data_IF_995319712064
#
_entry.id   IF_995319712064
#
_cell.length_a   1.000
_cell.length_b   1.000
_cell.length_c   1.000
_cell.angle_alpha   90.00
_cell.angle_beta   90.00
_cell.angle_gamma   90.00
#
_symmetry.space_group_name_H-M   'P 1'
#
loop_
_entity.id
_entity.type
_entity.pdbx_description
1 polymer ?
#
# COMPACT_ATOMS: atom_id res chain seq x y z
N UNK A 1 -1.21 9.10 51.74
CA UNK A 1 -0.66 8.49 50.23
C UNK A 1 0.48 10.07 50.38
N UNK A 2 1.70 10.02 50.49
CA UNK A 2 2.14 11.34 50.13
C UNK A 2 2.66 11.57 48.70
N UNK A 3 1.74 12.79 48.41
CA UNK A 3 1.83 13.31 47.06
C UNK A 3 2.91 14.09 46.77
N UNK A 4 3.83 13.67 45.97
CA UNK A 4 5.55 13.62 45.56
C UNK A 4 5.05 15.01 44.54
N UNK A 5 5.37 16.14 44.96
CA UNK A 5 5.55 17.14 43.78
C UNK A 5 7.09 17.83 42.92
N UNK A 6 6.95 18.01 41.75
CA UNK A 6 7.83 17.87 41.27
C UNK A 6 8.02 19.65 40.74
N UNK A 7 9.40 20.45 41.44
CA UNK A 7 9.24 22.02 41.43
C UNK A 7 9.68 22.25 39.99
N UNK A 8 8.82 22.99 39.68
CA UNK A 8 8.54 24.26 37.86
C UNK A 8 10.17 24.72 37.64
N UNK A 9 10.93 24.96 38.70
CA UNK A 9 12.70 25.73 38.51
C UNK A 9 13.99 24.92 38.51
N UNK A 10 13.86 23.41 39.00
CA UNK A 10 14.95 22.48 38.90
C UNK A 10 14.66 21.37 38.44
N UNK A 11 13.05 20.91 38.48
CA UNK A 11 12.65 19.84 38.01
C UNK A 11 12.49 18.66 39.11
N UNK A 12 13.35 18.64 40.38
CA UNK A 12 13.63 17.61 41.19
C UNK A 12 12.71 17.79 42.00
N UNK A 13 12.14 16.42 41.98
CA UNK A 13 11.12 15.53 43.60
C UNK A 13 11.27 16.24 44.52
N UNK A 14 10.13 16.56 45.51
CA UNK A 14 10.12 16.44 46.65
C UNK A 14 8.67 16.81 47.03
N UNK A 15 8.49 16.67 48.40
CA UNK A 15 7.52 16.59 49.66
C UNK A 15 6.51 17.44 50.47
N UNK A 16 7.66 18.84 51.05
CA UNK A 16 7.20 19.73 51.21
C UNK A 16 8.00 21.16 50.48
N UNK A 17 6.97 22.29 50.20
CA UNK A 17 7.71 23.38 49.21
C UNK A 17 5.95 23.98 49.41
N UNK A 18 6.16 25.30 47.94
CA UNK A 18 5.42 26.30 48.03
C UNK A 18 4.87 26.25 46.80
N UNK A 19 3.44 27.14 46.96
CA UNK A 19 2.51 27.18 45.85
C UNK A 19 2.73 28.33 45.13
N UNK A 20 2.37 28.80 43.88
CA UNK A 20 2.61 30.09 43.76
C UNK A 20 0.91 30.52 43.68
N UNK A 21 0.77 31.18 44.33
CA UNK A 21 -0.96 31.67 43.94
C UNK A 21 -1.56 32.25 42.38
N UNK A 22 -0.39 32.44 41.42
CA UNK A 22 -0.90 33.18 40.50
C UNK A 22 -0.82 31.65 39.03
N UNK A 23 0.76 31.34 39.11
CA UNK A 23 0.61 29.99 38.25
C UNK A 23 0.47 28.71 38.62
N UNK A 24 -0.02 28.84 39.91
CA UNK A 24 0.05 27.38 40.50
C UNK A 24 1.10 25.94 40.15
N UNK A 25 2.24 26.81 39.79
CA UNK A 25 3.19 25.58 39.85
C UNK A 25 3.95 25.67 41.12
N UNK A 26 4.16 24.64 41.30
CA UNK A 26 4.85 23.66 42.87
C UNK A 26 6.79 24.39 42.82
N UNK A 27 7.04 24.48 43.87
CA UNK A 27 8.90 25.04 43.70
C UNK A 27 8.85 24.34 45.55
N UNK A 28 10.24 24.19 45.37
CA UNK A 28 10.55 23.82 46.41
C UNK A 28 11.43 25.38 47.28
N UNK A 29 11.85 24.73 48.48
CA UNK A 29 12.02 26.24 49.41
C UNK A 29 13.19 26.79 49.17
N UNK A 30 14.18 26.31 48.27
CA UNK A 30 15.15 27.04 47.87
C UNK A 30 15.02 27.58 46.60
N UNK A 31 14.37 27.11 45.29
CA UNK A 31 13.62 27.81 44.30
C UNK A 31 13.20 28.66 44.43
N UNK A 32 12.43 28.92 45.36
CA UNK A 32 11.55 30.00 46.02
C UNK A 32 11.95 30.65 46.48
N UNK A 33 13.52 31.00 46.97
CA UNK A 33 13.68 31.56 47.94
C UNK A 33 13.19 32.24 48.80
N UNK A 34 12.82 31.29 49.74
CA UNK A 34 12.11 31.28 51.02
C UNK A 34 12.25 29.83 52.03
N UNK A 35 12.54 30.80 52.99
CA UNK A 35 12.83 29.30 53.83
C UNK A 35 11.37 28.40 54.11
N UNK A 36 11.57 27.33 54.94
CA UNK A 36 10.66 26.59 55.47
C UNK A 36 9.66 27.30 56.64
N UNK A 37 10.57 27.80 57.27
CA UNK A 37 10.09 28.10 59.13
C UNK A 37 9.41 29.52 58.59
N UNK A 38 10.09 30.11 57.51
CA UNK A 38 9.65 31.76 56.86
C UNK A 38 8.48 31.27 56.43
N UNK A 39 7.79 30.64 55.60
CA UNK A 39 6.42 29.95 54.91
C UNK A 39 5.70 29.70 55.83
N UNK A 40 6.03 28.45 57.08
CA UNK A 40 5.28 28.12 57.58
C UNK A 40 4.63 29.19 59.10
N UNK A 41 5.08 30.27 58.97
CA UNK A 41 4.87 31.30 60.31
C UNK A 41 4.23 32.37 59.26
N UNK A 42 4.30 32.15 57.91
CA UNK A 42 3.28 32.91 56.94
C UNK A 42 1.01 32.14 57.14
N UNK A 43 0.20 33.26 57.71
CA UNK A 43 -0.74 32.71 57.89
C UNK A 43 -1.58 32.34 56.25
N UNK A 44 -2.64 31.81 56.37
CA UNK A 44 -3.27 30.78 54.70
C UNK A 44 -2.88 32.03 53.80
N UNK A 45 -4.18 33.46 54.30
CA UNK A 45 -4.11 34.00 53.23
C UNK A 45 -2.86 34.59 52.74
N UNK A 46 -1.64 34.78 53.53
CA UNK A 46 -0.58 35.07 52.89
C UNK A 46 0.60 34.53 51.90
N UNK A 47 -0.32 33.04 52.42
CA UNK A 47 0.42 31.88 51.37
C UNK A 47 -0.29 31.73 50.20
N UNK A 48 -1.67 32.06 49.98
CA UNK A 48 -2.57 32.13 48.91
C UNK A 48 -2.36 33.38 47.78
N UNK A 49 -1.62 34.39 48.84
CA UNK A 49 -1.55 36.02 47.56
C UNK A 49 0.32 35.82 47.12
N UNK A 50 0.67 34.64 47.87
CA UNK A 50 2.54 34.34 47.19
C UNK A 50 2.68 34.20 46.05
N UNK A 51 3.67 34.93 44.93
CA UNK A 51 3.58 35.00 43.80
C UNK A 51 5.45 34.64 43.78
N UNK A 52 5.94 33.20 42.97
CA UNK A 52 6.96 33.12 42.42
C UNK A 52 7.82 34.28 41.66
N UNK A 53 9.09 33.84 41.77
CA UNK A 53 9.94 35.08 40.78
C UNK A 53 9.45 35.58 39.20
N UNK A 54 9.08 34.40 39.00
CA UNK A 54 8.57 34.77 37.66
C UNK A 54 7.34 35.77 37.42
N UNK A 55 6.49 35.04 38.30
CA UNK A 55 5.19 35.80 38.23
C UNK A 55 5.41 37.08 38.97
N UNK A 56 6.31 37.51 39.65
CA UNK A 56 6.45 38.65 40.61
C UNK A 56 7.01 39.95 39.49
N UNK A 57 7.78 39.56 38.49
CA UNK A 57 8.92 39.67 37.45
C UNK A 57 7.82 40.76 36.56
N UNK A 58 6.58 40.19 36.26
CA UNK A 58 4.98 40.07 35.49
C UNK A 58 4.66 41.43 35.67
N UNK A 59 4.35 41.49 37.36
CA UNK A 59 3.37 42.69 37.73
C UNK A 59 3.96 43.75 38.33
N UNK A 60 3.47 45.00 37.23
CA UNK A 60 3.71 46.23 37.61
C UNK A 60 4.23 47.09 39.12
N UNK A 61 5.44 46.88 39.42
CA UNK A 61 5.67 47.59 41.02
C UNK A 61 5.02 48.60 40.92
N UNK A 62 4.17 48.86 41.64
CA UNK A 62 3.10 50.23 41.95
C UNK A 62 4.39 50.69 42.88
N UNK A 63 5.17 51.60 41.88
CA UNK A 63 5.87 52.97 42.73
C UNK A 63 5.34 53.79 42.45
N UNK A 64 4.82 54.48 43.53
CA UNK A 64 4.21 55.66 43.79
C UNK A 64 5.42 56.97 43.48
N UNK A 65 4.56 57.86 42.65
CA UNK A 65 5.62 59.23 42.41
C UNK A 65 6.05 59.19 40.76
N UNK A 66 5.15 59.72 40.10
CA UNK A 66 5.79 60.98 38.65
C UNK A 66 4.57 60.85 37.83
N UNK A 67 4.15 61.66 37.15
CA UNK A 67 3.52 61.36 35.73
C UNK A 67 4.51 61.38 34.94
N UNK A 68 4.22 59.85 33.77
CA UNK A 68 5.18 59.44 32.71
C UNK A 68 4.96 60.72 31.10
N UNK A 69 5.78 60.87 31.24
CA UNK A 69 6.00 61.15 29.42
C UNK A 69 4.73 60.96 28.74
N UNK A 70 3.89 61.53 28.14
CA UNK A 70 2.65 60.42 27.37
C UNK A 70 3.57 60.52 26.00
N UNK A 71 3.42 59.20 25.43
CA UNK A 71 4.09 58.64 23.97
C UNK A 71 4.25 60.15 23.18
N UNK A 72 4.97 60.43 22.49
CA UNK A 72 5.39 62.04 21.56
C UNK A 72 4.73 61.16 20.36
N UNK A 73 3.35 61.92 20.32
CA UNK A 73 2.79 62.18 18.42
C UNK A 73 3.70 61.39 17.51
N UNK A 74 5.17 61.61 17.70
CA UNK A 74 6.19 61.65 16.75
C UNK A 74 6.92 59.75 16.75
N UNK A 75 6.40 59.24 18.28
CA UNK A 75 7.19 58.11 18.33
C UNK A 75 5.67 57.39 18.09
N UNK A 76 4.80 57.58 18.37
CA UNK A 76 3.53 56.77 17.38
C UNK A 76 3.63 56.90 15.73
N UNK A 77 3.90 57.76 15.16
CA UNK A 77 4.31 58.10 13.75
C UNK A 77 5.02 57.14 13.42
N UNK A 78 6.40 56.78 14.03
CA UNK A 78 7.56 56.13 14.00
C UNK A 78 6.92 54.89 13.89
N UNK A 79 6.69 54.28 14.77
CA UNK A 79 5.99 53.21 15.06
C UNK A 79 4.95 52.54 13.88
N UNK A 80 4.33 53.43 13.35
CA UNK A 80 3.23 53.48 12.33
C UNK A 80 3.90 52.87 11.02
N UNK A 81 4.78 54.07 10.92
CA UNK A 81 5.97 53.75 9.55
C UNK A 81 6.59 52.53 9.69
N UNK A 82 7.18 51.80 10.90
CA UNK A 82 7.82 50.46 11.15
C UNK A 82 7.08 49.64 10.91
N UNK A 83 5.73 49.70 10.93
CA UNK A 83 4.62 48.25 10.95
C UNK A 83 4.24 48.51 9.62
N UNK A 84 3.96 49.61 8.82
CA UNK A 84 4.02 49.57 7.02
C UNK A 84 5.04 49.18 6.60
N UNK A 85 6.42 49.26 7.16
CA UNK A 85 7.37 48.64 6.27
C UNK A 85 7.14 47.52 6.33
N UNK A 86 7.14 46.96 7.87
CA UNK A 86 7.07 44.85 8.03
C UNK A 86 5.81 44.52 7.40
N UNK A 87 5.17 45.42 7.03
CA UNK A 87 3.50 44.84 6.53
C UNK A 87 3.87 45.02 4.42
N UNK A 88 4.82 45.72 4.06
CA UNK A 88 4.98 46.06 3.00
C UNK A 88 4.98 44.74 2.45
N UNK A 89 5.87 43.20 2.44
CA UNK A 89 6.35 42.23 1.95
C UNK A 89 4.59 41.02 1.77
N UNK A 90 3.90 41.69 2.49
CA UNK A 90 1.87 40.75 2.69
C UNK A 90 1.07 40.97 1.01
N UNK A 91 1.48 41.67 0.12
CA UNK A 91 1.02 41.65 -0.94
C UNK A 91 1.52 40.42 -2.08
N UNK A 92 2.64 40.34 -1.84
CA UNK A 92 3.76 39.45 -2.43
C UNK A 92 3.32 38.52 -2.01
N UNK A 93 3.28 38.24 -0.46
CA UNK A 93 2.82 36.55 0.05
C UNK A 93 1.44 35.53 -0.52
N UNK A 94 0.67 37.06 -0.49
CA UNK A 94 -0.99 36.67 -1.26
C UNK A 94 -0.82 36.44 -2.57
N UNK A 95 0.88 36.47 -3.47
CA UNK A 95 0.06 36.36 -4.77
C UNK A 95 0.83 34.66 -4.85
N UNK A 96 1.90 34.61 -3.82
CA UNK A 96 2.89 33.43 -3.75
C UNK A 96 1.62 32.34 -3.16
N UNK A 97 0.68 32.76 -2.27
CA UNK A 97 -0.25 31.77 -1.56
C UNK A 97 -1.14 31.61 -3.20
N UNK A 98 -1.44 32.50 -3.54
CA UNK A 98 -2.50 31.96 -5.09
C UNK A 98 -1.65 31.01 -5.90
N UNK A 99 -0.74 31.39 -6.14
CA UNK A 99 -0.10 30.30 -7.16
C UNK A 99 0.47 28.93 -6.49
N UNK A 100 0.66 28.50 -5.15
CA UNK A 100 0.67 27.38 -4.44
C UNK A 100 -0.61 26.83 -4.43
N UNK A 101 -1.94 27.98 -4.45
CA UNK A 101 -3.08 27.07 -4.25
C UNK A 101 -3.39 26.64 -6.01
N UNK A 102 -2.70 27.35 -6.85
CA UNK A 102 -3.15 26.92 -8.78
C UNK A 102 -2.13 25.83 -8.55
N UNK A 103 -1.27 25.55 -8.36
CA UNK A 103 -0.54 24.18 -8.25
C UNK A 103 -1.01 22.88 -7.64
N UNK A 104 -1.24 23.19 -6.55
CA UNK A 104 -2.32 21.99 -6.26
C UNK A 104 -3.47 21.69 -6.84
N UNK A 105 -3.98 22.79 -6.91
CA UNK A 105 -5.33 22.46 -7.76
C UNK A 105 -4.96 21.67 -9.13
N UNK A 106 -3.89 22.28 -9.87
CA UNK A 106 -3.40 21.22 -11.28
C UNK A 106 -3.00 19.65 -10.68
N UNK A 107 -2.15 19.45 -9.44
CA UNK A 107 -1.76 18.28 -9.14
C UNK A 107 -2.45 17.76 -8.44
N UNK A 108 -3.96 18.17 -7.81
CA UNK A 108 -5.17 17.09 -7.70
C UNK A 108 -5.87 16.56 -8.80
N UNK A 109 -5.96 17.82 -9.76
CA UNK A 109 -6.39 16.69 -11.02
C UNK A 109 -5.57 15.78 -11.93
N UNK A 110 -4.16 15.69 -11.91
CA UNK A 110 -2.99 15.03 -12.15
C UNK A 110 -3.47 13.78 -11.56
N UNK A 111 -3.88 13.61 -10.24
CA UNK A 111 -3.75 12.50 -8.90
C UNK A 111 -4.64 11.78 -9.70
N UNK A 112 -5.70 12.74 -9.70
CA UNK A 112 -7.41 11.88 -10.11
C UNK A 112 -6.99 10.95 -11.32
N UNK A 113 -6.63 11.69 -12.56
CA UNK A 113 -6.35 11.38 -13.62
C UNK A 113 -5.37 10.18 -13.86
N UNK A 114 -4.57 10.09 -13.16
CA UNK A 114 -3.75 8.94 -12.47
C UNK A 114 -4.44 7.81 -11.86
N UNK A 115 -5.27 8.01 -11.21
CA UNK A 115 -6.12 6.90 -10.43
C UNK A 115 -7.26 6.35 -11.45
N UNK A 116 -7.80 7.59 -11.74
CA UNK A 116 -8.39 6.79 -13.52
C UNK A 116 -7.61 5.88 -14.16
N UNK A 117 -6.64 6.08 -14.49
CA UNK A 117 -5.75 4.90 -15.64
C UNK A 117 -5.35 3.66 -14.52
N UNK A 118 -4.64 3.74 -13.57
CA UNK A 118 -4.48 2.42 -12.49
C UNK A 118 -6.10 2.10 -12.49
N UNK A 119 -6.83 2.15 -12.49
CA UNK A 119 -8.36 1.13 -12.41
C UNK A 119 -8.46 1.18 -13.66
N UNK A 120 -8.46 1.84 -14.83
CA UNK A 120 -8.73 0.84 -15.82
C UNK A 120 -7.79 -0.20 -16.45
N UNK A 121 -5.78 0.25 -15.90
CA UNK A 121 -5.15 -0.95 -16.29
C UNK A 121 -5.39 -2.39 -14.91
N UNK A 122 -5.88 -2.04 -13.92
CA UNK A 122 -6.35 -2.63 -13.00
C UNK A 122 -7.37 -4.22 -13.76
N UNK A 123 -8.26 -3.02 -14.25
CA UNK A 123 -9.47 -3.82 -14.97
C UNK A 123 -8.75 -4.57 -16.39
N UNK A 124 -7.79 -4.31 -16.81
CA UNK A 124 -7.31 -5.04 -17.85
C UNK A 124 -6.38 -5.95 -17.89
N UNK A 125 -6.28 -5.58 -16.36
CA UNK A 125 -4.74 -7.21 -15.77
C UNK A 125 -5.60 -8.10 -15.34
N UNK A 126 -7.15 -7.90 -14.86
CA UNK A 126 -8.07 -8.91 -14.72
C UNK A 126 -8.52 -9.83 -15.75
N UNK A 127 -8.90 -9.25 -16.80
CA UNK A 127 -9.10 -9.57 -17.83
C UNK A 127 -8.47 -10.69 -18.45
N UNK A 128 -7.05 -10.16 -18.52
CA UNK A 128 -6.05 -10.59 -19.05
C UNK A 128 -5.92 -11.98 -18.51
N UNK A 129 -5.69 -11.95 -17.10
CA UNK A 129 -5.74 -12.96 -16.17
C UNK A 129 -6.73 -14.18 -16.14
N UNK A 130 -8.23 -13.74 -16.48
CA UNK A 130 -9.30 -14.26 -16.88
C UNK A 130 -8.81 -15.17 -18.81
N UNK A 131 -8.45 -14.34 -19.61
CA UNK A 131 -8.14 -15.02 -20.79
C UNK A 131 -7.15 -15.89 -20.65
N UNK A 132 -5.91 -15.66 -19.95
CA UNK A 132 -5.03 -16.62 -19.60
C UNK A 132 -5.40 -17.87 -18.84
N UNK A 133 -5.68 -17.98 -17.84
CA UNK A 133 -6.34 -19.22 -17.31
C UNK A 133 -7.23 -19.93 -18.33
N UNK A 134 -8.64 -19.35 -19.33
CA UNK A 134 -9.15 -19.89 -20.46
C UNK A 134 -8.05 -20.54 -21.70
N UNK A 135 -6.94 -20.22 -21.70
CA UNK A 135 -6.03 -20.56 -22.68
C UNK A 135 -5.70 -21.67 -21.91
N UNK A 136 -5.13 -21.77 -20.87
CA UNK A 136 -4.57 -22.93 -19.79
C UNK A 136 -5.59 -24.26 -20.18
N UNK A 137 -6.83 -23.64 -20.30
CA UNK A 137 -7.93 -25.22 -20.31
C UNK A 137 -8.27 -25.63 -21.87
N UNK A 138 -7.71 -24.37 -22.67
CA UNK A 138 -7.75 -24.96 -23.88
C UNK A 138 -6.61 -25.71 -24.40
N UNK A 139 -5.49 -25.34 -23.90
CA UNK A 139 -4.22 -26.38 -24.24
C UNK A 139 -4.55 -27.79 -23.18
N UNK A 140 -5.30 -28.11 -21.93
CA UNK A 140 -5.61 -29.03 -21.62
C UNK A 140 -6.53 -29.95 -22.24
N UNK A 141 -7.34 -29.42 -23.04
CA UNK A 141 -8.66 -30.28 -24.10
C UNK A 141 -7.29 -30.57 -25.14
N UNK A 142 -6.34 -29.81 -25.70
CA UNK A 142 -5.99 -29.63 -26.57
C UNK A 142 -5.09 -31.43 -26.25
N UNK A 143 -4.52 -31.22 -25.33
CA UNK A 143 -3.54 -32.60 -25.05
C UNK A 143 -4.39 -33.56 -24.90
N UNK A 144 -6.01 -34.10 -24.66
CA UNK A 144 -6.30 -34.68 -24.05
C UNK A 144 -7.05 -35.48 -25.35
N UNK A 145 -7.48 -34.40 -26.45
CA UNK A 145 -7.42 -35.02 -27.59
C UNK A 145 -6.61 -35.18 -28.49
N UNK A 146 -5.05 -35.02 -28.50
CA UNK A 146 -4.29 -35.49 -29.07
C UNK A 146 -4.10 -36.98 -28.31
N UNK A 147 -4.04 -36.93 -27.33
CA UNK A 147 -4.05 -38.75 -26.56
C UNK A 147 -5.31 -39.45 -27.42
N UNK A 148 -6.32 -38.79 -27.54
CA UNK A 148 -7.52 -39.69 -27.75
C UNK A 148 -7.44 -39.73 -29.19
N UNK A 149 -7.04 -39.10 -29.84
CA UNK A 149 -6.72 -39.25 -31.44
C UNK A 149 -5.71 -40.23 -31.33
N UNK A 150 -4.51 -40.46 -30.43
CA UNK A 150 -3.39 -41.52 -31.03
C UNK A 150 -3.80 -43.09 -30.53
N UNK A 151 -4.96 -42.95 -29.05
CA UNK A 151 -5.29 -44.37 -29.10
C UNK A 151 -6.17 -45.30 -30.10
N UNK A 152 -7.22 -44.19 -30.65
CA UNK A 152 -8.21 -44.45 -31.90
C UNK A 152 -7.18 -45.09 -32.77
N UNK A 153 -6.54 -44.23 -33.12
CA UNK A 153 -5.32 -44.92 -34.29
C UNK A 153 -4.81 -46.17 -34.36
N UNK A 154 -4.35 -46.20 -32.98
CA UNK A 154 -3.84 -48.03 -32.41
C UNK A 154 -4.89 -48.55 -32.59
N UNK A 155 -6.03 -48.19 -31.98
CA UNK A 155 -7.17 -49.33 -31.87
C UNK A 155 -7.63 -49.50 -33.78
N UNK A 156 -7.08 -48.32 -34.56
CA UNK A 156 -7.57 -48.64 -35.82
C UNK A 156 -6.37 -50.01 -36.55
N UNK A 157 -5.45 -49.30 -36.44
CA UNK A 157 -4.38 -50.05 -36.94
C UNK A 157 -4.31 -51.65 -36.47
N UNK A 158 -5.01 -51.71 -35.13
CA UNK A 158 -5.25 -53.35 -34.78
C UNK A 158 -6.66 -53.78 -35.16
N UNK A 159 -7.33 -53.15 -35.57
CA UNK A 159 -8.78 -53.34 -36.13
C UNK A 159 -8.27 -54.40 -37.69
N UNK A 160 -7.65 -53.09 -38.51
CA UNK A 160 -7.27 -53.17 -39.97
C UNK A 160 -6.24 -54.56 -39.85
N UNK A 161 -5.27 -54.93 -38.84
CA UNK A 161 -4.41 -56.02 -38.76
C UNK A 161 -4.88 -57.44 -38.64
N UNK A 162 -6.04 -57.03 -37.74
CA UNK A 162 -7.23 -58.23 -37.49
C UNK A 162 -7.96 -59.47 -38.66
N UNK A 163 -8.37 -57.82 -38.77
CA UNK A 163 -9.34 -58.37 -40.30
C UNK A 163 -8.18 -59.14 -41.53
N UNK A 164 -7.19 -59.15 -41.66
CA UNK A 164 -6.27 -59.71 -42.38
C UNK A 164 -5.66 -60.91 -41.99
N UNK A 165 -5.77 -61.12 -41.10
CA UNK A 165 -5.33 -62.03 -40.20
C UNK A 165 -5.14 -64.20 -40.61
N UNK A 166 -6.59 -64.00 -41.63
CA UNK A 166 -6.71 -64.93 -42.34
C UNK A 166 -6.62 -64.87 -44.04
N UNK A 167 -5.99 -63.50 -44.13
CA UNK A 167 -5.64 -63.34 -45.69
C UNK A 167 -4.31 -63.68 -45.67
N UNK A 168 -4.27 -64.60 -47.43
CA UNK A 168 -2.84 -64.88 -47.54
C UNK A 168 -2.77 -63.87 -48.93
N UNK A 169 -1.82 -63.21 -48.93
CA UNK A 169 -0.85 -63.09 -49.85
C UNK A 169 -0.03 -63.40 -51.00
N UNK A 170 -0.02 -63.82 -52.20
CA UNK A 170 0.61 -64.48 -53.36
C UNK A 170 1.02 -63.83 -53.96
N UNK A 171 2.69 -63.53 -54.17
CA UNK A 171 3.40 -62.90 -55.01
C UNK A 171 4.16 -63.92 -56.24
N UNK A 172 4.20 -63.06 -57.05
CA UNK A 172 5.02 -63.51 -58.00
C UNK A 172 4.44 -64.58 -58.61
N UNK A 173 2.53 -64.47 -58.93
CA UNK A 173 1.54 -65.24 -59.91
C UNK A 173 2.15 -63.79 -60.92
N UNK A 174 1.79 -64.37 -62.41
CA UNK A 174 1.71 -63.52 -63.38
C UNK A 174 0.08 -63.29 -63.38
N UNK A 175 -0.49 -61.95 -63.93
CA UNK A 175 -1.87 -61.75 -63.95
C UNK A 175 -2.87 -61.82 -65.06
N UNK A 176 -3.40 -62.11 -65.43
CA UNK A 176 -4.16 -62.80 -66.59
C UNK A 176 -5.81 -62.40 -66.60
N UNK A 177 -6.09 -61.22 -67.49
CA UNK A 177 -7.80 -61.20 -67.49
C UNK A 177 -8.64 -62.67 -67.54
N UNK A 178 -9.60 -62.61 -66.64
CA UNK A 178 -10.60 -63.84 -66.42
C UNK A 178 -9.91 -64.64 -65.94
N UNK A 179 -8.99 -64.40 -64.85
CA UNK A 179 -8.21 -65.89 -64.17
C UNK A 179 -9.31 -66.25 -62.99
N UNK A 180 -9.30 -67.58 -62.92
CA UNK A 180 -9.94 -68.75 -62.07
C UNK A 180 -9.09 -68.67 -60.71
N UNK A 181 -9.05 -68.08 -59.61
CA UNK A 181 -8.07 -67.89 -58.26
C UNK A 181 -8.31 -69.47 -57.62
N UNK A 182 -8.85 -70.55 -57.79
CA UNK A 182 -9.22 -71.81 -57.47
C UNK A 182 -8.26 -72.82 -57.88
N UNK A 183 -8.11 -72.55 -59.19
CA UNK A 183 -6.92 -73.24 -60.05
C UNK A 183 -5.87 -72.57 -59.74
N UNK A 184 -5.56 -71.74 -59.85
CA UNK A 184 -3.85 -71.08 -59.43
C UNK A 184 -3.88 -71.72 -58.36
N UNK A 185 -4.68 -71.23 -56.81
CA UNK A 185 -4.44 -72.01 -55.67
C UNK A 185 -4.01 -73.71 -55.96
N UNK A 186 -5.08 -74.47 -56.45
CA UNK A 186 -4.09 -75.86 -56.74
C UNK A 186 -3.64 -75.82 -57.15
N UNK A 187 -2.78 -75.33 -58.25
CA UNK A 187 -1.81 -75.33 -59.07
C UNK A 187 -0.48 -75.04 -58.16
N UNK A 188 -0.40 -74.11 -57.38
CA UNK A 188 0.36 -73.80 -56.54
C UNK A 188 0.54 -75.12 -55.24
N UNK A 189 -0.76 -75.18 -54.93
CA UNK A 189 -0.67 -76.46 -53.91
C UNK A 189 0.14 -78.04 -54.64
N UNK A 190 -0.26 -77.90 -55.66
CA UNK A 190 0.10 -79.43 -56.22
C UNK A 190 1.95 -79.53 -56.31
N UNK A 191 2.05 -77.80 -56.72
CA UNK A 191 3.83 -77.20 -56.56
C UNK A 191 4.39 -78.11 -55.10
N UNK A 192 3.84 -77.15 -53.96
CA UNK A 192 4.40 -77.70 -52.84
C UNK A 192 4.14 -79.11 -52.20
N UNK A 193 3.16 -80.38 -52.42
CA UNK A 193 2.91 -81.46 -52.34
C UNK A 193 1.97 -80.93 -51.21
N UNK A 194 0.88 -79.82 -51.43
CA UNK A 194 -0.26 -80.26 -50.51
C UNK A 194 -1.30 -80.03 -51.18
N UNK A 195 -2.66 -80.99 -50.61
CA UNK A 195 -3.78 -80.58 -51.60
C UNK A 195 -4.74 -79.92 -50.78
N UNK A 196 -4.95 -78.51 -51.34
CA UNK A 196 -5.99 -77.65 -50.96
C UNK A 196 -7.34 -78.09 -51.50
N UNK A 197 -8.26 -78.68 -50.61
CA UNK A 197 -9.55 -79.29 -50.64
C UNK A 197 -10.16 -77.67 -50.65
N UNK A 198 -11.37 -78.13 -51.79
CA UNK A 198 -12.14 -76.96 -52.65
C UNK A 198 -13.36 -76.84 -51.17
N UNK A 199 -13.74 -75.90 -50.99
CA UNK A 199 -14.67 -75.42 -49.88
C UNK A 199 -15.94 -75.71 -50.75
N UNK A 200 -16.89 -76.60 -49.86
CA UNK A 200 -18.20 -76.95 -50.48
C UNK A 200 -18.87 -75.75 -50.52
#
# INVERSE_FOLDING_TARGET
>A
MNIMKSCAVCNEQFNDGVQCGSCKNHLDFKCASISESGWRRLGIDRRAQWKCSACRMGSPSVSTLSPEPAASLDTILREIRDMKLQLAGLPTLIEDIRLIRGEITDLKLSFNQANIKIDEFSARVVELESKASNFMKLEEKVIALQSDLTSMKLELASYEQRSRLNNVEIKGVPVKKQENLFTIVDAIGRKINYNCQKPK
#
